data_IF_423273135617
#
_entry.id   IF_423273135617
#
_cell.length_a   1.000
_cell.length_b   1.000
_cell.length_c   1.000
_cell.angle_alpha   90.00
_cell.angle_beta   90.00
_cell.angle_gamma   90.00
#
_symmetry.space_group_name_H-M   'P 1'
#
loop_
_entity.id
_entity.type
_entity.pdbx_description
1 polymer ?
#
# COMPACT_ATOMS: atom_id res chain seq x y z
N UNK A 1 -34.25 -12.96 -3.72
CA UNK A 1 -34.71 -13.65 -2.01
C UNK A 1 -34.80 -12.61 -0.89
N UNK A 2 -35.96 -12.95 -0.20
CA UNK A 2 -36.36 -12.46 1.15
C UNK A 2 -36.09 -13.55 2.24
N UNK A 3 -35.15 -13.34 3.21
CA UNK A 3 -35.35 -14.08 4.57
C UNK A 3 -36.64 -14.01 5.46
N UNK A 4 -37.33 -15.44 5.68
CA UNK A 4 -38.34 -14.95 6.33
C UNK A 4 -38.30 -16.33 7.24
N UNK A 5 -38.14 -15.86 8.80
CA UNK A 5 -37.45 -16.90 9.63
C UNK A 5 -36.16 -17.41 9.51
N UNK A 6 -36.09 -18.35 8.97
CA UNK A 6 -34.85 -19.33 8.52
C UNK A 6 -34.59 -19.51 7.27
N UNK A 7 -35.67 -19.23 6.62
CA UNK A 7 -36.02 -19.57 4.94
C UNK A 7 -35.42 -18.32 3.89
N UNK A 8 -34.69 -18.55 2.71
CA UNK A 8 -35.45 -17.28 1.86
C UNK A 8 -36.32 -17.79 1.04
N UNK A 9 -37.18 -17.07 0.55
CA UNK A 9 -37.94 -16.99 -0.18
C UNK A 9 -37.78 -16.23 -1.61
N UNK A 10 -38.57 -16.18 -2.78
CA UNK A 10 -38.14 -15.61 -4.27
C UNK A 10 -38.83 -14.02 -3.78
N UNK A 11 -38.72 -13.22 -4.39
CA UNK A 11 -38.68 -12.02 -4.53
C UNK A 11 -38.70 -10.90 -5.71
N UNK A 12 -39.08 -10.34 -6.17
CA UNK A 12 -38.95 -9.11 -7.47
C UNK A 12 -38.16 -8.08 -6.89
N UNK A 13 -37.78 -7.58 -8.18
CA UNK A 13 -36.98 -6.43 -7.58
C UNK A 13 -37.40 -5.16 -6.81
N UNK A 14 -38.71 -4.97 -7.55
CA UNK A 14 -39.54 -3.78 -7.26
C UNK A 14 -39.99 -4.15 -5.38
N UNK A 15 -40.48 -5.46 -5.04
CA UNK A 15 -40.63 -5.97 -3.83
C UNK A 15 -39.53 -5.70 -2.74
N UNK A 16 -37.83 -6.21 -3.34
CA UNK A 16 -37.00 -5.90 -2.75
C UNK A 16 -36.45 -5.19 -2.75
N UNK A 17 -36.37 -3.78 -3.22
CA UNK A 17 -36.28 -2.25 -3.31
C UNK A 17 -37.18 -1.70 -2.31
N UNK A 18 -38.33 -1.64 -2.56
CA UNK A 18 -39.57 -1.07 -1.60
C UNK A 18 -39.13 -1.30 0.03
N UNK A 19 -39.19 -2.88 0.00
CA UNK A 19 -39.23 -3.57 1.36
C UNK A 19 -37.99 -2.81 2.27
N UNK A 20 -36.49 -2.61 1.76
CA UNK A 20 -35.54 -1.54 1.89
C UNK A 20 -35.14 -0.77 2.05
N UNK A 21 -35.77 0.38 0.90
CA UNK A 21 -36.03 1.60 1.50
C UNK A 21 -37.33 2.00 2.55
N UNK A 22 -37.51 1.36 2.81
CA UNK A 22 -38.87 1.55 3.63
C UNK A 22 -38.22 0.85 5.06
N UNK A 23 -37.47 0.36 4.91
CA UNK A 23 -36.54 -0.21 6.55
C UNK A 23 -35.38 0.82 6.69
N UNK A 24 -34.58 0.72 5.54
CA UNK A 24 -33.66 1.83 5.88
C UNK A 24 -34.02 2.97 6.14
N UNK A 25 -35.34 3.77 5.60
CA UNK A 25 -35.53 5.20 5.81
C UNK A 25 -36.34 5.11 7.58
N UNK A 26 -36.48 4.54 7.57
CA UNK A 26 -36.99 3.56 9.40
C UNK A 26 -36.03 3.78 10.30
N UNK A 27 -35.05 3.53 10.05
CA UNK A 27 -33.92 3.33 10.95
C UNK A 27 -33.13 4.73 10.79
N UNK A 28 -32.83 5.26 9.58
CA UNK A 28 -32.57 6.88 9.56
C UNK A 28 -33.49 7.56 10.22
N UNK A 29 -34.69 7.36 10.34
CA UNK A 29 -35.64 8.40 10.53
C UNK A 29 -35.74 8.20 12.56
N UNK A 30 -35.37 7.29 12.98
CA UNK A 30 -34.92 6.72 14.26
C UNK A 30 -33.48 6.96 14.79
N UNK A 31 -32.40 6.92 14.50
CA UNK A 31 -31.10 7.13 14.78
C UNK A 31 -29.98 7.81 14.09
N UNK A 32 -30.30 8.58 12.79
CA UNK A 32 -29.80 9.19 12.12
C UNK A 32 -29.25 8.10 10.44
N UNK A 33 -28.63 8.72 9.92
CA UNK A 33 -28.11 8.42 8.17
C UNK A 33 -26.69 7.54 8.88
N UNK A 34 -25.89 7.53 9.70
CA UNK A 34 -24.80 6.56 10.38
C UNK A 34 -24.80 5.32 11.13
N UNK A 35 -26.57 5.08 11.23
CA UNK A 35 -27.13 4.26 11.46
C UNK A 35 -27.09 3.02 10.41
N UNK A 36 -26.94 3.38 8.95
CA UNK A 36 -26.32 2.81 7.68
C UNK A 36 -25.05 2.65 7.69
N UNK A 37 -24.22 1.45 8.11
CA UNK A 37 -23.04 0.94 7.20
C UNK A 37 -22.88 0.50 6.43
N UNK A 38 -22.08 0.59 5.40
CA UNK A 38 -21.88 0.24 3.99
C UNK A 38 -20.42 -0.61 3.90
N UNK A 39 -20.55 -1.88 3.30
CA UNK A 39 -18.78 -1.84 3.07
C UNK A 39 -18.70 -2.45 1.80
N UNK A 40 -18.14 -2.15 1.14
CA UNK A 40 -17.53 -1.83 -0.53
C UNK A 40 -16.36 -3.59 -0.69
N UNK A 41 -16.93 -4.11 -0.96
CA UNK A 41 -16.28 -5.06 -1.69
C UNK A 41 -14.86 -5.13 -3.01
N UNK A 42 -14.22 -6.03 -3.28
CA UNK A 42 -13.33 -5.91 -4.69
C UNK A 42 -14.13 -6.11 -5.69
N UNK A 43 -14.75 -6.28 -6.24
CA UNK A 43 -15.45 -6.13 -7.31
C UNK A 43 -15.85 -5.02 -8.20
N UNK A 44 -15.86 -3.68 -6.75
CA UNK A 44 -15.99 -2.23 -7.41
C UNK A 44 -14.90 -2.06 -7.72
N UNK A 45 -13.44 -2.57 -7.64
CA UNK A 45 -12.57 -1.86 -8.42
C UNK A 45 -12.64 -1.79 -9.80
N UNK A 46 -13.24 -3.05 -10.33
CA UNK A 46 -13.81 -3.59 -12.27
C UNK A 46 -14.67 -2.42 -12.07
N UNK A 47 -15.50 -1.77 -11.94
CA UNK A 47 -16.65 -1.07 -12.33
C UNK A 47 -16.52 0.67 -11.87
N UNK A 48 -16.10 1.47 -13.42
CA UNK A 48 -16.20 2.39 -12.35
C UNK A 48 -17.26 3.53 -12.75
N UNK A 49 -18.49 2.61 -13.35
CA UNK A 49 -20.10 3.42 -12.73
C UNK A 49 -20.23 2.94 -11.07
N UNK A 50 -19.86 1.61 -10.63
CA UNK A 50 -20.43 1.48 -9.33
C UNK A 50 -19.93 2.23 -8.34
N UNK A 51 -18.55 2.79 -8.63
CA UNK A 51 -17.64 3.74 -7.88
C UNK A 51 -18.49 5.30 -7.41
N UNK A 52 -18.90 5.60 -8.80
CA UNK A 52 -19.19 6.81 -9.14
C UNK A 52 -20.92 6.95 -8.22
N UNK A 53 -21.41 5.66 -8.91
CA UNK A 53 -23.27 5.79 -8.44
C UNK A 53 -22.79 5.31 -6.59
N UNK A 54 -22.18 4.27 -6.12
CA UNK A 54 -22.64 4.33 -5.37
C UNK A 54 -21.59 5.02 -4.31
N UNK A 55 -20.95 6.04 -4.36
CA UNK A 55 -20.67 7.19 -3.16
C UNK A 55 -21.61 8.59 -3.97
N UNK A 56 -21.99 8.43 -4.71
CA UNK A 56 -23.44 9.38 -5.23
C UNK A 56 -24.27 9.26 -4.54
N UNK A 57 -24.61 7.90 -4.12
CA UNK A 57 -25.79 7.32 -3.36
C UNK A 57 -25.52 6.95 -1.74
N UNK A 58 -24.78 7.26 -1.25
CA UNK A 58 -24.16 7.00 0.10
C UNK A 58 -24.22 8.66 0.42
N UNK A 59 -23.86 9.85 -0.45
CA UNK A 59 -23.69 10.99 -0.27
C UNK A 59 -25.25 11.59 0.15
N UNK A 60 -26.21 10.80 -1.07
CA UNK A 60 -27.91 11.09 -0.65
C UNK A 60 -27.62 10.67 0.65
N UNK A 61 -28.01 9.52 1.16
CA UNK A 61 -28.14 8.84 2.26
C UNK A 61 -27.61 9.74 3.74
N UNK A 62 -26.72 10.45 3.56
CA UNK A 62 -25.96 11.22 4.10
C UNK A 62 -24.79 10.23 5.33
N UNK A 63 -24.59 8.90 5.46
CA UNK A 63 -24.05 8.14 6.25
C UNK A 63 -22.79 8.30 5.96
N UNK A 64 -21.65 8.28 7.28
CA UNK A 64 -20.43 8.44 7.43
C UNK A 64 -19.59 6.59 7.87
N UNK A 65 -20.74 6.29 7.91
CA UNK A 65 -19.97 4.94 8.21
C UNK A 65 -20.20 3.83 7.02
N UNK A 66 -18.82 4.24 6.08
CA UNK A 66 -18.29 3.83 5.20
C UNK A 66 -16.88 3.62 5.28
N UNK A 67 -17.39 1.70 4.57
CA UNK A 67 -16.11 0.92 4.48
C UNK A 67 -15.78 0.73 3.52
N UNK A 68 -14.48 0.06 2.89
CA UNK A 68 -14.30 -0.73 1.84
C UNK A 68 -12.82 -2.25 1.91
N UNK A 69 -12.84 -2.33 1.24
CA UNK A 69 -11.88 -3.52 1.22
C UNK A 69 -10.13 -3.12 1.52
N UNK A 70 -10.16 -2.00 1.37
CA UNK A 70 -9.13 -0.97 1.65
C UNK A 70 -9.17 -0.91 3.31
N UNK A 71 -10.31 -0.72 3.90
CA UNK A 71 -9.95 -0.67 5.25
C UNK A 71 -9.61 -1.59 6.34
N UNK A 72 -9.44 -2.74 5.64
CA UNK A 72 -8.70 -3.32 6.31
C UNK A 72 -7.55 -4.59 5.84
N UNK A 73 -7.11 -3.56 4.66
CA UNK A 73 -6.01 -4.29 3.71
C UNK A 73 -4.91 -2.78 3.86
N UNK A 74 -4.97 -1.68 3.18
CA UNK A 74 -4.25 -1.02 2.91
C UNK A 74 -4.39 0.76 3.58
N UNK A 75 -5.23 0.51 4.52
CA UNK A 75 -5.67 1.94 4.78
C UNK A 75 -4.41 3.30 5.40
N UNK A 76 -2.84 2.27 5.81
CA UNK A 76 -1.97 3.30 6.01
C UNK A 76 -1.20 3.58 4.52
N UNK A 77 -1.36 3.18 3.58
CA UNK A 77 -1.34 3.44 2.27
C UNK A 77 -2.52 5.03 1.65
N UNK A 78 -3.47 4.74 2.10
CA UNK A 78 -4.62 6.09 1.55
C UNK A 78 -4.02 7.13 2.45
N UNK A 79 -3.34 7.03 3.87
CA UNK A 79 -3.04 8.00 4.46
C UNK A 79 -2.04 8.46 4.18
N UNK A 80 -0.75 8.11 3.45
CA UNK A 80 0.09 8.51 2.85
C UNK A 80 0.06 8.77 2.07
N UNK A 81 -0.80 8.23 1.28
CA UNK A 81 -1.13 8.65 -0.46
C UNK A 81 -1.48 10.69 -0.23
N UNK A 82 -2.57 10.76 0.87
CA UNK A 82 -3.01 12.27 0.90
C UNK A 82 -2.07 12.71 1.68
N UNK A 83 -1.05 12.47 2.00
CA UNK A 83 0.34 12.81 2.90
C UNK A 83 1.09 13.48 1.86
N UNK A 84 1.49 12.62 1.32
CA UNK A 84 2.79 12.69 -0.37
C UNK A 84 1.76 13.26 -0.92
N UNK A 85 0.49 13.42 -1.40
CA UNK A 85 0.55 13.64 -3.26
C UNK A 85 -1.05 14.56 -2.75
N UNK A 86 -1.81 14.83 -1.77
CA UNK A 86 -2.83 15.52 -1.78
C UNK A 86 -4.05 14.71 -2.05
N UNK A 87 -3.83 13.61 -1.94
CA UNK A 87 -5.07 12.42 -2.78
C UNK A 87 -5.54 11.12 -1.83
N UNK A 88 -6.16 10.54 -0.95
CA UNK A 88 -5.84 9.10 -0.77
C UNK A 88 -5.81 8.03 -1.96
N UNK A 89 -6.19 8.32 -3.01
CA UNK A 89 -6.22 7.66 -4.52
C UNK A 89 -4.85 7.68 -5.53
N UNK A 90 -3.88 8.70 -4.99
CA UNK A 90 -3.01 8.67 -5.66
C UNK A 90 -1.68 7.60 -5.21
N UNK A 91 -1.34 6.82 -6.12
CA UNK A 91 -0.34 5.90 -5.94
C UNK A 91 0.51 5.74 -7.26
N UNK A 92 1.74 5.93 -7.36
CA UNK A 92 2.75 6.19 -8.47
C UNK A 92 2.57 4.95 -9.46
N UNK A 93 2.24 4.62 -10.17
CA UNK A 93 2.41 3.64 -11.90
C UNK A 93 3.92 3.52 -11.27
N UNK A 94 4.15 1.94 -11.24
CA UNK A 94 5.44 1.05 -11.66
C UNK A 94 6.06 1.26 -12.75
N UNK A 95 7.19 2.14 -13.58
CA UNK A 95 7.37 1.82 -14.74
C UNK A 95 8.55 0.35 -14.63
N UNK A 96 7.70 -0.98 -14.78
CA UNK A 96 8.27 -2.39 -14.67
C UNK A 96 9.52 -2.22 -15.60
N UNK A 97 9.39 -1.67 -16.85
CA UNK A 97 10.42 -2.30 -17.97
C UNK A 97 11.66 -1.40 -17.89
N UNK A 98 11.38 -0.18 -17.62
CA UNK A 98 12.81 1.14 -17.33
C UNK A 98 13.58 1.02 -15.68
N UNK A 99 12.71 -0.48 -15.12
CA UNK A 99 13.94 -0.69 -13.77
C UNK A 99 14.93 -1.59 -13.46
N UNK A 100 15.74 -0.93 -12.83
CA UNK A 100 16.87 -1.78 -12.87
C UNK A 100 17.25 -1.87 -11.27
N UNK A 101 16.51 -1.66 -10.08
CA UNK A 101 16.56 -2.05 -8.86
C UNK A 101 15.26 -2.12 -8.16
N UNK A 102 14.77 -3.47 -7.52
CA UNK A 102 13.36 -3.21 -7.40
C UNK A 102 13.17 -3.39 -5.66
N UNK A 103 12.82 -2.80 -4.73
CA UNK A 103 12.80 -2.76 -3.40
C UNK A 103 11.34 -3.06 -3.38
N UNK A 104 11.11 -4.58 -2.61
CA UNK A 104 9.88 -5.17 -2.91
C UNK A 104 9.36 -4.95 -1.30
N UNK A 105 8.82 -4.74 -0.27
CA UNK A 105 8.57 -4.60 1.12
C UNK A 105 7.33 -4.93 1.59
N UNK A 106 7.17 -6.40 2.30
CA UNK A 106 5.48 -6.69 2.47
C UNK A 106 5.10 -7.48 1.62
N UNK A 107 5.55 -7.75 0.61
CA UNK A 107 4.76 -8.30 -0.46
C UNK A 107 5.33 -9.58 -1.48
N UNK A 108 4.48 -10.24 -1.83
CA UNK A 108 4.46 -11.62 -2.13
C UNK A 108 4.29 -11.61 -3.26
N UNK A 109 4.48 -11.04 -4.70
CA UNK A 109 4.14 -10.71 -5.92
C UNK A 109 4.29 -12.60 -6.87
N UNK A 110 5.12 -12.94 -6.11
CA UNK A 110 5.16 -14.11 -6.52
C UNK A 110 3.17 -15.18 -6.66
N UNK A 111 2.66 -14.78 -5.29
CA UNK A 111 1.28 -15.67 -5.51
C UNK A 111 0.19 -14.59 -5.35
N UNK A 112 0.68 -13.21 -4.90
CA UNK A 112 -0.39 -11.94 -4.60
C UNK A 112 -0.73 -11.62 -6.02
N UNK A 113 -1.66 -11.21 -6.64
CA UNK A 113 -1.68 -10.84 -8.36
C UNK A 113 -1.73 -9.84 -7.77
N UNK A 114 -2.56 -8.70 -6.48
CA UNK A 114 -3.25 -7.15 -6.77
C UNK A 114 -2.05 -6.73 -6.08
N UNK A 115 -1.45 -7.01 -5.82
CA UNK A 115 0.31 -6.01 -5.59
C UNK A 115 0.22 -4.36 -6.36
N UNK A 116 0.79 -3.59 -6.44
CA UNK A 116 1.07 -2.51 -7.17
C UNK A 116 1.88 -2.63 -8.64
N UNK A 117 3.02 -3.73 -8.78
CA UNK A 117 4.06 -4.39 -9.42
C UNK A 117 2.86 -5.30 -10.49
N UNK A 118 1.72 -5.70 -10.16
CA UNK A 118 0.28 -5.96 -10.70
C UNK A 118 -0.23 -4.99 -11.95
N UNK A 119 -0.09 -3.66 -11.13
CA UNK A 119 -1.11 -2.84 -12.26
C UNK A 119 -0.67 -2.49 -13.95
N UNK A 120 0.63 -3.39 -13.94
CA UNK A 120 1.12 -3.25 -15.27
C UNK A 120 0.88 -5.19 -15.66
N UNK A 121 0.56 -5.05 -16.75
CA UNK A 121 -0.05 -6.70 -17.43
C UNK A 121 1.39 -7.93 -16.78
N UNK A 122 0.91 -8.48 -15.93
CA UNK A 122 2.28 -9.40 -16.11
C UNK A 122 3.51 -9.06 -15.12
N UNK A 123 3.23 -8.04 -14.13
CA UNK A 123 4.49 -7.29 -13.43
C UNK A 123 5.36 -7.69 -12.87
N UNK A 124 4.94 -8.65 -12.28
CA UNK A 124 6.12 -9.97 -11.80
C UNK A 124 6.67 -10.45 -12.46
N UNK A 125 6.02 -10.96 -13.89
CA UNK A 125 7.30 -12.22 -14.73
C UNK A 125 7.99 -10.94 -15.36
N UNK A 126 7.62 -9.61 -15.64
CA UNK A 126 8.27 -8.28 -16.30
C UNK A 126 9.65 -7.79 -15.87
N UNK A 127 9.13 -7.89 -14.16
CA UNK A 127 10.14 -7.26 -13.18
C UNK A 127 11.70 -8.81 -13.01
N UNK A 128 11.05 -9.96 -12.79
CA UNK A 128 11.90 -11.36 -13.06
C UNK A 128 12.57 -11.31 -14.32
N UNK A 129 12.30 -10.90 -15.40
CA UNK A 129 12.52 -10.57 -17.44
C UNK A 129 13.28 -9.93 -16.90
N UNK A 130 13.41 -8.20 -16.40
CA UNK A 130 14.47 -7.18 -16.30
C UNK A 130 15.52 -7.79 -15.26
N UNK A 131 15.11 -8.55 -14.43
CA UNK A 131 16.65 -9.22 -13.19
C UNK A 131 17.15 -10.03 -14.29
N UNK A 132 16.70 -10.96 -14.96
CA UNK A 132 17.58 -11.37 -15.99
C UNK A 132 18.27 -11.29 -17.21
N UNK A 133 17.98 -9.43 -16.92
CA UNK A 133 18.96 -8.71 -18.02
C UNK A 133 19.56 -7.52 -16.89
N UNK A 134 20.01 -7.53 -15.94
CA UNK A 134 20.87 -7.24 -14.70
C UNK A 134 20.13 -6.09 -13.70
N UNK A 135 18.62 -6.03 -13.91
CA UNK A 135 18.15 -5.61 -12.98
C UNK A 135 18.31 -6.61 -11.44
N UNK A 136 18.13 -5.95 -10.40
CA UNK A 136 18.84 -6.31 -8.65
C UNK A 136 16.76 -6.34 -8.69
N UNK A 137 16.41 -7.43 -7.75
CA UNK A 137 15.46 -7.57 -7.13
C UNK A 137 15.57 -8.06 -5.81
N UNK A 138 15.33 -6.92 -4.71
CA UNK A 138 15.59 -6.84 -3.10
C UNK A 138 14.12 -7.20 -2.71
N UNK A 139 14.18 -8.36 -1.96
CA UNK A 139 12.51 -8.37 -0.75
C UNK A 139 12.90 -8.37 0.38
N UNK A 140 11.85 -7.49 1.02
CA UNK A 140 11.94 -7.27 2.39
C UNK A 140 10.48 -8.02 3.07
N UNK A 141 10.89 -8.92 3.73
CA UNK A 141 9.90 -9.77 4.77
C UNK A 141 10.64 -10.89 5.65
N UNK A 142 9.49 -10.71 6.98
CA UNK A 142 10.29 -11.37 7.81
C UNK A 142 10.33 -13.00 7.32
N UNK A 143 9.56 -13.51 6.65
CA UNK A 143 9.53 -14.64 5.90
C UNK A 143 10.44 -14.90 4.75
N UNK A 144 10.98 -16.36 4.51
CA UNK A 144 11.46 -16.68 3.10
C UNK A 144 10.46 -17.15 1.86
N UNK A 145 9.68 -16.16 1.60
CA UNK A 145 8.06 -16.03 0.34
C UNK A 145 9.03 -16.63 -0.79
N UNK A 146 8.19 -16.76 -1.59
CA UNK A 146 8.12 -17.44 -3.08
C UNK A 146 8.49 -16.31 -3.90
N UNK A 147 8.39 -15.36 -3.19
CA UNK A 147 9.06 -13.83 -4.14
C UNK A 147 10.49 -14.00 -3.61
N UNK A 148 10.80 -14.16 -2.04
CA UNK A 148 12.53 -14.00 -1.64
C UNK A 148 12.77 -14.94 -1.96
N UNK A 149 12.51 -16.35 -2.63
CA UNK A 149 13.44 -17.43 -3.29
C UNK A 149 13.68 -17.14 -4.90
N UNK A 150 13.29 -15.93 -5.19
CA UNK A 150 13.29 -15.87 -6.96
C UNK A 150 14.31 -14.16 -6.84
N UNK A 151 14.34 -13.71 -5.61
CA UNK A 151 14.97 -12.48 -5.41
C UNK A 151 16.46 -12.52 -4.97
N UNK A 152 17.06 -11.00 -5.84
CA UNK A 152 18.78 -11.27 -5.72
C UNK A 152 19.44 -11.31 -3.87
N UNK A 153 18.41 -10.13 -3.38
CA UNK A 153 19.09 -10.30 -1.87
C UNK A 153 17.37 -10.00 -1.26
N UNK A 154 17.20 -11.40 0.00
CA UNK A 154 16.35 -11.26 1.10
C UNK A 154 16.56 -10.44 2.17
N UNK A 155 15.72 -9.41 2.57
CA UNK A 155 15.96 -8.46 3.97
C UNK A 155 14.93 -9.73 5.02
N UNK A 156 15.39 -10.64 5.87
CA UNK A 156 14.57 -11.21 7.08
C UNK A 156 14.33 -9.68 8.17
N UNK A 157 13.21 -8.83 7.54
CA UNK A 157 13.30 -7.94 8.76
C UNK A 157 12.84 -8.32 9.81
N UNK A 158 13.02 -8.21 10.99
CA UNK A 158 12.05 -7.76 12.22
C UNK A 158 10.70 -7.96 11.45
N UNK A 159 9.55 -8.34 12.11
CA UNK A 159 7.92 -8.08 11.75
C UNK A 159 7.96 -6.57 12.47
N UNK A 160 7.40 -5.55 11.67
CA UNK A 160 6.75 -4.73 12.14
C UNK A 160 8.30 -3.14 12.56
N UNK A 161 8.97 -3.70 11.72
CA UNK A 161 10.49 -3.02 11.99
C UNK A 161 10.86 -2.50 10.25
N UNK A 162 9.87 -2.34 9.51
CA UNK A 162 10.15 -1.99 8.15
C UNK A 162 10.93 -0.52 7.93
N UNK A 163 10.16 0.15 8.96
CA UNK A 163 10.12 1.37 8.82
C UNK A 163 11.72 1.81 9.45
N UNK A 164 12.22 1.08 10.15
CA UNK A 164 13.66 1.03 10.97
C UNK A 164 14.68 1.02 9.91
N UNK A 165 14.44 -0.46 9.18
CA UNK A 165 15.34 -0.55 7.85
C UNK A 165 15.02 0.55 6.57
N UNK A 166 14.05 1.13 6.23
CA UNK A 166 13.76 1.97 5.58
C UNK A 166 14.35 3.77 6.06
N UNK A 167 14.28 3.80 7.15
CA UNK A 167 14.59 4.80 7.96
C UNK A 167 16.60 4.73 7.82
N UNK A 168 16.38 3.59 8.20
CA UNK A 168 18.36 3.65 8.11
C UNK A 168 18.75 3.45 6.82
N UNK A 169 17.94 3.14 5.69
CA UNK A 169 18.37 3.31 4.26
C UNK A 169 18.85 4.97 3.40
N UNK A 170 17.51 5.41 4.64
CA UNK A 170 17.63 6.85 4.08
C UNK A 170 18.61 7.76 4.89
N UNK A 171 18.80 7.39 5.86
CA UNK A 171 19.93 7.84 6.54
C UNK A 171 21.26 7.74 5.96
N UNK A 172 21.73 6.61 5.27
CA UNK A 172 22.86 6.43 4.64
C UNK A 172 22.98 6.95 3.31
N UNK A 173 21.39 7.24 2.82
CA UNK A 173 21.32 8.03 1.31
C UNK A 173 22.02 9.60 1.61
N UNK A 174 21.13 9.83 2.56
CA UNK A 174 21.68 11.07 2.56
C UNK A 174 22.68 11.78 3.60
N UNK A 175 23.30 10.65 4.15
CA UNK A 175 25.11 10.99 4.94
C UNK A 175 25.73 11.02 3.70
N UNK A 176 25.69 9.99 3.06
CA UNK A 176 26.75 9.93 1.74
C UNK A 176 26.60 10.88 0.57
N UNK A 177 25.37 11.57 1.05
CA UNK A 177 25.20 12.92 -0.29
C UNK A 177 24.92 12.45 -1.89
N UNK A 178 23.95 10.94 -1.41
CA UNK A 178 23.17 10.05 -3.01
C UNK A 178 21.86 10.70 -3.27
N UNK A 179 21.47 11.15 -2.59
CA UNK A 179 20.07 11.65 -3.16
C UNK A 179 20.34 12.49 -4.54
N UNK A 180 19.30 12.36 -4.98
CA UNK A 180 19.15 13.33 -6.46
C UNK A 180 18.99 14.35 -6.01
N UNK A 181 19.95 15.25 -6.86
CA UNK A 181 19.73 16.51 -6.58
C UNK A 181 19.52 17.36 -8.05
N UNK A 182 18.84 16.89 -8.90
CA UNK A 182 18.93 17.66 -10.37
C UNK A 182 17.26 17.94 -10.79
N UNK A 183 16.63 16.48 -11.01
CA UNK A 183 14.86 16.20 -11.34
C UNK A 183 14.04 16.52 -9.81
N UNK A 184 13.45 17.01 -9.90
CA UNK A 184 11.92 17.13 -9.07
C UNK A 184 12.40 17.71 -7.54
N UNK A 185 13.55 17.96 -7.63
CA UNK A 185 13.88 18.39 -6.16
C UNK A 185 13.26 19.44 -5.61
N UNK A 186 12.55 20.55 -6.75
CA UNK A 186 11.71 21.77 -6.61
C UNK A 186 10.29 21.57 -6.30
N UNK A 187 10.29 19.75 -6.65
CA UNK A 187 8.48 19.26 -5.97
C UNK A 187 8.04 18.76 -4.85
N UNK A 188 9.23 18.68 -4.30
CA UNK A 188 9.64 17.69 -2.58
C UNK A 188 9.51 18.92 -2.23
N UNK A 189 9.00 18.77 -0.48
CA UNK A 189 8.45 19.44 1.16
C UNK A 189 9.05 18.77 1.50
N UNK A 190 9.57 19.22 3.00
CA UNK A 190 9.79 18.75 4.04
C UNK A 190 11.19 18.07 4.34
N UNK A 191 11.83 18.09 3.25
CA UNK A 191 13.26 17.47 2.95
C UNK A 191 14.23 17.80 4.32
N UNK A 192 14.00 19.23 4.20
CA UNK A 192 14.68 19.86 5.77
C UNK A 192 14.70 19.01 7.01
N UNK A 193 13.34 18.86 7.66
CA UNK A 193 12.86 18.18 8.62
C UNK A 193 13.35 16.81 8.30
N UNK A 194 13.44 15.63 6.90
CA UNK A 194 13.77 14.75 6.97
C UNK A 194 15.39 14.40 7.47
N UNK A 195 16.09 15.77 6.78
CA UNK A 195 17.84 15.54 6.85
C UNK A 195 17.77 16.08 8.55
N UNK A 196 16.89 16.37 9.69
CA UNK A 196 17.12 17.23 10.79
C UNK A 196 17.03 15.47 11.60
N UNK A 197 15.62 14.88 11.02
CA UNK A 197 15.26 13.34 11.46
C UNK A 197 16.88 12.51 11.65
N UNK A 198 17.19 12.03 10.14
CA UNK A 198 18.32 10.99 10.28
C UNK A 198 19.81 11.79 10.81
N UNK A 199 19.93 12.49 11.01
CA UNK A 199 20.82 13.10 11.20
C UNK A 199 20.88 12.95 13.08
N UNK A 200 19.97 12.61 13.89
CA UNK A 200 19.48 12.21 15.22
C UNK A 200 19.35 11.18 15.32
N UNK A 201 19.47 10.03 14.18
CA UNK A 201 19.06 8.72 14.06
C UNK A 201 20.06 8.15 14.14
N UNK A 202 20.72 7.15 15.17
CA UNK A 202 21.41 6.15 14.78
C UNK A 202 21.58 4.86 13.71
N UNK A 203 22.47 4.76 13.26
CA UNK A 203 22.39 3.71 12.54
C UNK A 203 22.44 2.30 12.89
N UNK A 204 23.23 2.36 14.28
CA UNK A 204 23.28 0.76 14.78
C UNK A 204 22.37 0.15 15.80
N UNK A 205 21.55 1.32 15.92
CA UNK A 205 20.18 1.12 16.85
C UNK A 205 19.30 0.68 15.70
N UNK A 206 18.82 1.61 14.88
CA UNK A 206 17.99 0.81 13.42
C UNK A 206 18.61 -0.39 12.88
N UNK A 207 19.37 -0.72 12.61
CA UNK A 207 19.73 -1.86 12.51
C UNK A 207 19.41 -2.81 13.18
N UNK A 208 19.89 -3.03 14.63
CA UNK A 208 19.25 -3.73 15.60
C UNK A 208 17.74 -4.09 15.80
N UNK A 209 17.20 -2.78 15.66
CA UNK A 209 15.42 -2.88 15.62
C UNK A 209 14.93 -3.27 14.34
N UNK A 210 15.33 -3.51 12.92
CA UNK A 210 14.90 -4.10 12.39
C UNK A 210 16.07 -5.51 11.92
N UNK A 211 16.57 -5.72 12.62
CA UNK A 211 17.20 -6.84 12.94
C UNK A 211 17.59 -7.23 11.56
N UNK A 212 18.82 -6.55 10.74
CA UNK A 212 18.98 -6.76 9.35
C UNK A 212 20.81 -6.07 10.15
N UNK A 213 21.68 -6.90 9.34
CA UNK A 213 22.92 -6.52 9.60
C UNK A 213 23.30 -5.07 8.81
N UNK A 214 23.98 -3.92 9.85
CA UNK A 214 24.47 -3.24 9.07
C UNK A 214 25.00 -2.63 7.86
N UNK A 215 25.75 -3.51 7.66
CA UNK A 215 26.65 -3.44 6.51
C UNK A 215 25.23 -4.15 5.08
N UNK A 216 24.68 -4.66 5.16
CA UNK A 216 23.94 -4.94 4.51
C UNK A 216 22.93 -4.22 4.03
N UNK A 217 22.73 -3.18 4.99
CA UNK A 217 21.71 -2.03 5.12
C UNK A 217 22.55 -1.20 4.23
N UNK A 218 23.64 -0.50 4.13
CA UNK A 218 24.44 0.25 3.41
C UNK A 218 24.58 0.01 2.02
N UNK A 219 25.28 -1.43 1.92
CA UNK A 219 25.24 -2.12 0.83
C UNK A 219 23.73 -1.43 -0.19
N UNK A 220 22.79 -2.05 0.11
CA UNK A 220 21.54 -2.36 -0.40
C UNK A 220 20.84 -0.48 -0.67
N UNK A 221 21.14 0.40 0.52
CA UNK A 221 20.91 1.32 0.44
C UNK A 221 21.65 2.82 -0.59
N UNK A 222 23.04 1.85 -0.58
CA UNK A 222 23.94 2.36 -2.05
C UNK A 222 23.66 1.74 -3.21
N UNK A 223 23.37 0.60 -3.58
CA UNK A 223 22.94 0.06 -4.82
C UNK A 223 21.57 0.54 -5.34
N UNK A 224 20.71 0.99 -4.64
CA UNK A 224 19.58 1.85 -4.40
C UNK A 224 19.60 2.80 -4.92
N UNK A 225 20.37 3.68 -4.33
CA UNK A 225 20.58 5.44 -4.97
C UNK A 225 21.14 5.48 -6.06
N UNK A 226 22.13 4.54 -6.39
CA UNK A 226 23.63 4.20 -7.46
C UNK A 226 22.45 3.66 -8.72
N UNK A 227 21.51 3.46 -8.94
CA UNK A 227 20.42 2.63 -9.99
C UNK A 227 19.91 3.96 -10.67
N UNK A 228 20.01 3.67 -11.84
CA UNK A 228 19.92 4.74 -13.00
C UNK A 228 17.56 4.52 -12.85
N UNK A 229 16.93 3.47 -12.68
CA UNK A 229 15.87 3.43 -12.44
C UNK A 229 15.63 2.73 -11.46
N UNK A 230 15.31 3.05 -9.97
CA UNK A 230 14.59 2.37 -9.15
C UNK A 230 13.28 2.11 -8.71
N UNK A 231 12.93 1.63 -7.90
CA UNK A 231 11.16 1.50 -6.97
C UNK A 231 11.33 0.66 -6.06
N UNK A 232 10.49 1.50 -5.14
CA UNK A 232 9.69 0.54 -4.08
C UNK A 232 8.62 0.39 -3.70
N UNK A 233 8.02 -0.80 -3.65
CA UNK A 233 7.02 -1.52 -3.67
C UNK A 233 6.09 -1.69 -2.18
N UNK A 234 5.25 -1.49 -1.87
CA UNK A 234 4.67 -1.90 -0.40
C UNK A 234 3.46 -2.13 -0.40
N UNK A 235 2.90 -3.40 0.19
CA UNK A 235 1.48 -3.79 0.10
C UNK A 235 1.49 -4.11 1.83
N UNK A 236 0.18 -5.14 1.93
CA UNK A 236 -0.88 -5.62 2.63
C UNK A 236 0.61 -5.68 4.48
N UNK A 237 1.60 -6.32 4.10
CA UNK A 237 2.54 -6.58 4.99
C UNK A 237 3.36 -5.61 6.07
N UNK A 238 2.73 -4.42 5.05
CA UNK A 238 3.67 -3.16 5.63
C UNK A 238 2.29 -2.18 6.40
N UNK A 239 1.11 -2.35 5.81
CA UNK A 239 -0.33 -1.60 6.22
C UNK A 239 -1.12 -2.43 6.89
N UNK A 240 -0.56 -4.13 7.31
CA UNK A 240 -1.24 -4.31 8.63
C UNK A 240 -0.95 -4.22 10.33
N UNK A 241 0.49 -3.85 10.20
CA UNK A 241 0.58 -3.32 11.54
C UNK A 241 0.79 -2.07 11.55
N UNK A 242 0.79 -1.61 12.89
CA UNK A 242 0.94 -0.28 14.06
C UNK A 242 1.72 0.89 13.41
N UNK A 243 2.47 -0.12 12.29
CA UNK A 243 3.72 1.22 12.38
C UNK A 243 3.65 1.24 10.74
N UNK A 244 2.48 0.65 10.33
CA UNK A 244 2.47 0.94 8.86
C UNK A 244 2.62 2.51 7.84
N UNK A 245 1.91 3.13 8.86
CA UNK A 245 2.45 4.94 9.41
C UNK A 245 3.20 5.21 10.64
N UNK A 246 4.25 5.92 10.80
CA UNK A 246 4.70 6.30 11.63
C UNK A 246 4.41 7.81 12.55
N UNK A 247 3.32 8.03 12.33
CA UNK A 247 2.73 9.08 12.62
C UNK A 247 1.43 8.69 13.45
#
# INVERSE_FOLDING_TARGET
MRRVGNSYVEATWDEAITDIAARMNAVIDADCPDAVGVYYGNPAGFSSSNIIFMNGWLDAVGTRSRYFVGSIDQNAMHVVADAMYGSILMAPVSDIDNCDYFLLVGTNPAVSAWNWLETVPGGWRRALERQAQGATIVVVDPLRTESADKADVHLAVRPAQDWALLLAMVKVILDEGLEHTEDCTDLATGVDDLRALVADADLDDLAARCDVDRAQIEEVARDFAAARGAMVVTRTGVSMHLTGTIA
#
